data_IF_314695589104
#
_entry.id   IF_314695589104
#
_cell.length_a   1.000
_cell.length_b   1.000
_cell.length_c   1.000
_cell.angle_alpha   90.00
_cell.angle_beta   90.00
_cell.angle_gamma   90.00
#
_symmetry.space_group_name_H-M   'P 1'
#
loop_
_entity.id
_entity.type
_entity.pdbx_description
1 polymer ?
#
# COMPACT_ATOMS: atom_id res chain seq x y z
N UNK A 1 -35.03 42.45 14.77
CA UNK A 1 -33.53 42.52 14.15
C UNK A 1 -32.47 41.38 14.75
N UNK A 2 -32.92 40.26 14.55
CA UNK A 2 -31.68 39.29 15.16
C UNK A 2 -31.22 37.42 14.84
N UNK A 3 -32.48 37.91 13.31
CA UNK A 3 -32.42 36.58 12.75
C UNK A 3 -30.89 36.05 11.66
N UNK A 4 -30.29 37.04 11.20
CA UNK A 4 -28.99 36.65 10.60
C UNK A 4 -28.07 36.11 11.41
N UNK A 5 -27.58 36.29 12.38
CA UNK A 5 -26.37 35.64 13.30
C UNK A 5 -26.23 33.78 13.43
N UNK A 6 -27.61 33.51 13.76
CA UNK A 6 -28.22 32.13 14.34
C UNK A 6 -27.91 31.00 13.01
N UNK A 7 -28.41 31.40 11.58
CA UNK A 7 -28.07 30.83 10.65
C UNK A 7 -27.04 30.50 10.14
N UNK A 8 -25.85 31.77 10.60
CA UNK A 8 -24.45 31.32 10.22
C UNK A 8 -23.32 30.43 10.88
N UNK A 9 -23.40 30.15 12.55
CA UNK A 9 -23.25 29.29 13.39
C UNK A 9 -23.71 27.96 12.70
N UNK A 10 -24.97 27.73 12.57
CA UNK A 10 -25.55 26.66 11.81
C UNK A 10 -24.14 26.25 10.83
N UNK A 11 -24.27 26.96 9.76
CA UNK A 11 -23.05 26.51 8.58
C UNK A 11 -21.77 26.05 9.24
N UNK A 12 -21.07 26.63 9.75
CA UNK A 12 -20.03 26.00 10.17
C UNK A 12 -20.06 25.04 10.83
N UNK A 13 -20.71 24.53 11.78
CA UNK A 13 -21.05 23.42 12.03
C UNK A 13 -21.18 22.18 11.70
N UNK A 14 -21.99 22.24 10.61
CA UNK A 14 -22.20 20.96 9.49
C UNK A 14 -20.84 20.80 8.73
N UNK A 15 -19.37 21.36 8.47
CA UNK A 15 -18.49 21.15 7.65
C UNK A 15 -17.63 20.52 7.90
N UNK A 16 -17.21 20.38 9.33
CA UNK A 16 -16.12 19.94 10.11
C UNK A 16 -16.54 18.36 10.13
N UNK A 17 -17.47 17.90 10.00
CA UNK A 17 -17.79 16.56 10.49
C UNK A 17 -17.38 15.72 9.71
N UNK A 18 -17.48 16.21 7.99
CA UNK A 18 -16.93 15.45 6.91
C UNK A 18 -14.99 14.80 6.92
N UNK A 19 -14.25 15.59 7.37
CA UNK A 19 -12.90 15.03 7.53
C UNK A 19 -12.31 14.03 8.40
N UNK A 20 -13.04 13.47 9.14
CA UNK A 20 -12.33 12.63 10.29
C UNK A 20 -12.22 11.02 9.73
N UNK A 21 -13.25 10.75 8.75
CA UNK A 21 -13.42 9.33 8.48
C UNK A 21 -12.64 8.90 7.23
N UNK A 22 -11.71 9.14 6.25
CA UNK A 22 -10.64 8.56 5.92
C UNK A 22 -10.38 7.20 6.73
N UNK A 23 -11.07 5.90 6.37
CA UNK A 23 -10.28 4.97 6.83
C UNK A 23 -8.33 5.20 5.88
N UNK A 24 -7.16 5.09 6.95
CA UNK A 24 -6.33 5.32 6.14
C UNK A 24 -5.80 4.03 5.30
N UNK A 25 -6.48 3.83 4.17
CA UNK A 25 -5.72 3.17 3.12
C UNK A 25 -4.93 4.03 1.97
N UNK A 26 -3.46 3.42 2.34
CA UNK A 26 -2.17 4.25 1.75
C UNK A 26 -2.42 5.15 0.17
N UNK A 27 -2.24 5.74 -0.16
CA UNK A 27 -2.61 6.28 -1.72
C UNK A 27 -1.38 5.80 -2.37
N UNK A 28 -2.15 4.70 -3.44
CA UNK A 28 -1.41 4.26 -4.98
C UNK A 28 -0.74 5.16 -5.50
N UNK A 29 -0.99 6.30 -5.66
CA UNK A 29 -0.18 7.27 -6.29
C UNK A 29 1.10 7.63 -5.64
N UNK A 30 1.02 7.85 -4.51
CA UNK A 30 2.49 7.85 -3.69
C UNK A 30 3.23 6.44 -3.51
N UNK A 31 2.22 5.36 -3.06
CA UNK A 31 3.26 3.80 -3.76
C UNK A 31 3.73 3.94 -4.67
N UNK A 32 3.35 4.34 -5.93
CA UNK A 32 4.05 3.65 -7.14
C UNK A 32 5.40 4.17 -7.13
N UNK A 33 5.94 5.50 -6.49
CA UNK A 33 7.02 5.90 -6.06
C UNK A 33 7.70 5.26 -5.38
N UNK A 34 7.64 5.00 -4.12
CA UNK A 34 7.93 3.80 -2.86
C UNK A 34 8.05 2.52 -4.05
N UNK A 35 7.24 1.87 -4.65
CA UNK A 35 7.49 0.74 -5.26
C UNK A 35 8.96 1.10 -6.29
N UNK A 36 8.92 1.53 -7.26
CA UNK A 36 9.83 1.96 -8.27
C UNK A 36 11.26 2.36 -7.24
N UNK A 37 11.42 2.90 -6.38
CA UNK A 37 12.90 3.41 -5.69
C UNK A 37 13.30 2.11 -4.96
N UNK A 38 12.06 1.22 -4.22
CA UNK A 38 12.37 0.07 -3.47
C UNK A 38 12.58 -1.58 -3.45
N UNK A 39 11.18 -1.40 -4.30
CA UNK A 39 10.90 -2.54 -4.53
C UNK A 39 11.24 -3.20 -6.19
N UNK A 40 11.17 -2.76 -7.02
CA UNK A 40 11.30 -2.94 -8.92
C UNK A 40 12.47 -3.51 -9.38
N UNK A 41 13.28 -3.27 -8.26
CA UNK A 41 14.67 -3.96 -8.68
C UNK A 41 14.24 -5.36 -8.13
N UNK A 42 14.13 -6.39 -7.76
CA UNK A 42 13.32 -7.58 -7.26
C UNK A 42 12.28 -7.69 -8.16
N UNK A 43 11.42 -7.13 -7.74
CA UNK A 43 9.68 -7.41 -8.26
C UNK A 43 9.23 -7.02 -9.91
N UNK A 44 10.14 -6.21 -10.20
CA UNK A 44 9.63 -6.23 -11.96
C UNK A 44 8.71 -4.77 -12.16
N UNK A 45 9.23 -4.21 -13.31
CA UNK A 45 8.17 -3.12 -13.50
C UNK A 45 6.72 -3.35 -13.65
N UNK A 46 6.46 -4.72 -13.78
CA UNK A 46 5.00 -5.64 -13.65
C UNK A 46 4.54 -6.46 -13.17
N UNK A 47 5.52 -5.90 -11.70
CA UNK A 47 4.76 -6.79 -10.51
C UNK A 47 5.09 -7.89 -10.69
N UNK A 48 5.57 -8.83 -11.85
CA UNK A 48 5.85 -10.19 -12.23
C UNK A 48 7.12 -11.16 -11.10
N UNK A 49 7.84 -10.75 -10.66
CA UNK A 49 8.91 -10.91 -9.59
C UNK A 49 10.09 -10.67 -10.42
N UNK A 50 10.08 -10.29 -12.10
CA UNK A 50 10.80 -10.63 -13.05
C UNK A 50 11.82 -9.15 -13.01
N UNK A 51 12.41 -8.33 -11.88
CA UNK A 51 13.04 -7.54 -11.26
C UNK A 51 14.52 -7.91 -12.18
N UNK A 52 15.46 -6.36 -12.46
CA UNK A 52 16.79 -6.86 -12.93
C UNK A 52 17.44 -7.50 -12.10
N UNK A 53 17.35 -7.81 -10.80
CA UNK A 53 18.07 -8.24 -9.78
C UNK A 53 17.66 -9.53 -9.48
N UNK A 54 16.32 -10.24 -10.24
CA UNK A 54 15.56 -11.26 -9.51
C UNK A 54 16.57 -12.41 -10.32
N UNK A 55 17.24 -12.87 -11.09
CA UNK A 55 18.04 -13.86 -11.27
C UNK A 55 19.30 -14.00 -10.67
N UNK A 56 19.41 -13.14 -9.84
CA UNK A 56 20.85 -13.44 -9.14
C UNK A 56 20.55 -13.85 -7.66
N UNK A 57 19.32 -14.15 -7.40
CA UNK A 57 18.79 -14.30 -6.14
C UNK A 57 18.65 -15.89 -6.31
N UNK A 58 19.03 -16.71 -4.68
CA UNK A 58 18.71 -17.79 -5.11
C UNK A 58 17.16 -18.23 -4.65
N UNK A 59 16.29 -17.20 -4.17
CA UNK A 59 15.01 -17.40 -4.09
C UNK A 59 14.68 -16.26 -4.69
N UNK A 60 13.80 -16.58 -5.31
CA UNK A 60 13.18 -16.12 -6.64
C UNK A 60 11.61 -15.14 -6.09
N UNK A 61 11.77 -13.78 -6.50
CA UNK A 61 10.78 -12.42 -5.91
C UNK A 61 9.30 -13.13 -6.45
N UNK A 62 8.30 -13.14 -5.41
CA UNK A 62 7.10 -13.32 -5.61
C UNK A 62 6.27 -12.43 -7.25
N UNK A 63 5.97 -13.13 -8.04
CA UNK A 63 5.07 -12.91 -9.00
C UNK A 63 3.90 -12.19 -7.85
N UNK A 64 3.50 -11.19 -7.64
CA UNK A 64 2.49 -10.70 -6.67
C UNK A 64 1.44 -10.32 -7.42
N UNK A 65 1.11 -10.58 -9.08
CA UNK A 65 -0.19 -10.82 -9.81
C UNK A 65 -0.51 -11.98 -9.97
N UNK A 66 0.21 -13.39 -9.49
CA UNK A 66 -0.13 -14.85 -9.05
C UNK A 66 -1.26 -14.67 -8.39
N UNK A 67 -2.12 -15.69 -8.19
CA UNK A 67 -3.56 -16.14 -7.25
C UNK A 67 -2.91 -15.79 -6.14
N UNK A 68 -1.74 -16.80 -5.75
CA UNK A 68 -1.34 -16.93 -4.41
C UNK A 68 -0.88 -15.77 -4.04
N UNK A 69 -0.54 -14.89 -4.60
CA UNK A 69 -0.16 -13.58 -3.59
C UNK A 69 -1.26 -12.96 -3.93
N UNK A 70 -2.58 -12.53 -4.69
CA UNK A 70 -3.51 -12.00 -4.76
C UNK A 70 -4.65 -12.32 -3.27
N UNK A 71 -4.52 -14.00 -3.32
CA UNK A 71 -5.19 -14.50 -2.02
C UNK A 71 -4.63 -14.02 -0.76
N UNK A 72 -3.33 -13.55 -0.93
CA UNK A 72 -2.66 -12.86 0.67
C UNK A 72 -4.26 -12.11 0.99
N UNK A 73 -4.24 -11.70 2.25
CA UNK A 73 -4.11 -10.86 3.21
C UNK A 73 -3.57 -9.21 3.00
N UNK A 74 -4.05 -8.39 3.73
CA UNK A 74 -3.11 -7.16 3.12
C UNK A 74 -2.39 -6.89 4.70
N UNK A 75 -2.94 -7.40 5.27
CA UNK A 75 -2.13 -7.68 6.42
C UNK A 75 -0.94 -8.83 6.61
N UNK A 76 -1.01 -9.70 6.17
CA UNK A 76 0.09 -10.53 5.25
C UNK A 76 1.41 -9.89 4.68
N UNK A 77 0.55 -8.99 3.16
CA UNK A 77 1.20 -8.34 2.42
C UNK A 77 2.58 -7.49 3.11
N UNK A 78 1.37 -6.66 4.09
CA UNK A 78 2.42 -5.83 4.92
C UNK A 78 2.99 -6.24 6.12
N UNK A 79 2.92 -7.49 6.93
CA UNK A 79 3.98 -8.06 7.11
C UNK A 79 5.32 -8.90 6.76
N UNK A 80 4.71 -8.88 5.63
CA UNK A 80 5.94 -9.17 4.30
C UNK A 80 6.91 -8.16 3.99
N UNK A 81 6.49 -6.77 3.78
CA UNK A 81 6.87 -5.57 3.42
C UNK A 81 7.60 -5.07 4.59
N UNK A 82 7.03 -4.92 5.67
CA UNK A 82 7.91 -5.02 7.24
C UNK A 82 8.36 -5.31 7.70
N UNK A 83 8.41 -6.58 7.73
CA UNK A 83 9.61 -7.19 8.33
C UNK A 83 10.49 -8.02 7.47
N UNK A 84 10.25 -8.39 5.90
CA UNK A 84 10.77 -8.85 5.33
C UNK A 84 10.13 -10.65 4.88
N UNK A 85 10.22 -11.05 4.02
CA UNK A 85 9.71 -12.99 3.97
C UNK A 85 11.55 -13.64 4.35
N UNK A 86 11.40 -14.94 5.46
CA UNK A 86 12.54 -15.72 6.21
C UNK A 86 12.88 -16.17 4.89
N UNK A 87 13.38 -16.77 5.13
CA UNK A 87 14.98 -17.71 4.07
C UNK A 87 14.77 -17.36 3.00
N UNK A 88 14.45 -15.47 2.86
CA UNK A 88 14.69 -15.28 1.22
C UNK A 88 15.35 -13.92 1.61
N UNK A 89 15.79 -13.63 -0.02
CA UNK A 89 16.33 -12.26 0.18
C UNK A 89 15.31 -10.93 0.48
N UNK A 90 14.39 -10.98 0.74
CA UNK A 90 13.22 -10.10 0.80
C UNK A 90 13.72 -9.93 2.61
N UNK A 91 14.05 -8.52 2.49
CA UNK A 91 15.02 -7.74 3.52
C UNK A 91 13.91 -6.69 4.24
N UNK A 92 13.78 -7.01 5.33
CA UNK A 92 12.67 -5.75 6.22
C UNK A 92 12.68 -4.01 5.60
N UNK A 93 11.91 -3.48 5.79
CA UNK A 93 11.76 -1.96 5.14
C UNK A 93 11.44 -1.60 6.93
N UNK A 94 11.32 -1.72 7.75
CA UNK A 94 10.81 -1.06 8.65
C UNK A 94 12.30 0.02 9.53
N UNK A 95 12.13 0.66 9.20
CA UNK A 95 13.34 1.99 9.90
C UNK A 95 13.82 2.52 8.03
N UNK A 96 13.48 1.84 7.08
CA UNK A 96 13.47 2.43 6.17
C UNK A 96 12.49 3.34 5.27
N UNK A 97 11.28 2.54 5.98
CA UNK A 97 10.10 2.85 5.64
C UNK A 97 9.04 3.59 6.91
N UNK A 98 8.28 4.71 6.57
CA UNK A 98 7.21 5.08 7.19
C UNK A 98 6.05 4.11 7.15
N UNK A 99 5.38 4.08 8.25
CA UNK A 99 4.47 3.14 8.23
C UNK A 99 3.10 3.30 7.25
N UNK A 100 3.08 4.68 6.94
CA UNK A 100 2.43 5.89 5.55
C UNK A 100 2.75 5.36 4.66
N UNK A 101 4.33 4.69 4.08
CA UNK A 101 4.97 4.78 3.10
C UNK A 101 4.65 3.02 2.30
N UNK A 102 4.72 2.08 4.15
CA UNK A 102 4.49 0.82 3.87
C UNK A 102 3.11 0.98 3.09
N UNK A 103 1.89 1.33 3.92
CA UNK A 103 0.85 1.13 3.30
C UNK A 103 0.57 1.61 1.95
N UNK A 104 1.06 2.91 1.85
CA UNK A 104 1.49 3.32 0.24
C UNK A 104 1.15 2.00 -0.82
N UNK A 105 2.57 1.64 -0.56
CA UNK A 105 2.92 0.83 -1.61
C UNK A 105 2.37 -0.52 -1.60
N UNK A 106 1.63 -0.99 -0.33
CA UNK A 106 0.64 -1.51 -0.10
C UNK A 106 -0.64 -1.20 -1.37
N UNK A 107 -0.89 -0.28 -1.20
CA UNK A 107 -1.96 0.02 -1.93
C UNK A 107 -2.15 0.39 -3.78
N UNK A 108 -0.62 0.50 -3.69
CA UNK A 108 -0.55 0.22 -5.44
C UNK A 108 -0.31 -1.42 -5.46
N UNK A 109 0.39 -1.88 -4.96
CA UNK A 109 0.16 -3.32 -5.20
C UNK A 109 -0.87 -4.24 -5.57
N UNK A 110 -2.26 -3.54 -4.91
CA UNK A 110 -2.89 -3.62 -4.37
C UNK A 110 -4.09 -3.08 -6.24
N UNK A 111 -3.86 -1.68 -6.23
CA UNK A 111 -3.83 -1.48 -7.22
C UNK A 111 -4.15 -2.05 -8.32
N UNK A 112 -2.87 -2.64 -8.84
CA UNK A 112 -2.54 -3.84 -9.88
C UNK A 112 -3.07 -5.31 -9.95
N UNK A 113 -3.25 -5.43 -8.83
CA UNK A 113 -2.82 -7.04 -8.09
C UNK A 113 -4.04 -7.15 -7.14
N UNK A 114 -5.58 -6.66 -7.31
CA UNK A 114 -6.61 -6.86 -6.62
C UNK A 114 -6.45 -7.96 -5.83
N UNK A 115 -6.93 -7.70 -4.69
CA UNK A 115 -7.28 -9.12 -3.62
C UNK A 115 -8.08 -10.26 -4.41
N UNK A 116 -7.81 -11.69 -4.49
CA UNK A 116 -9.08 -12.71 -4.83
C UNK A 116 -9.98 -12.39 -4.02
N UNK A 117 -11.19 -12.35 -4.52
CA UNK A 117 -12.41 -12.06 -3.60
C UNK A 117 -13.33 -13.45 -3.88
N UNK A 118 -12.50 -14.00 -4.62
CA UNK A 118 -13.62 -15.49 -4.94
C UNK A 118 -12.85 -16.44 -4.47
N UNK A 119 -13.28 -16.69 -3.04
CA UNK A 119 -13.28 -18.44 -2.48
C UNK A 119 -14.34 -18.97 -1.74
#
# INVERSE_FOLDING_TARGET
>A
MKAPLTLALLFVALSTSVVLAQAIRGDSKAGQGVYEQQCLRCHGANLDGNGPDSQDLIVQPADLRSQISRSKTDWELLVAISNGVLFSPMHSFRGKLTDEQMLDVLSYIRSISPPDITS
#
